data_IF_005214981311
#
_entry.id   IF_005214981311
#
_cell.length_a   1.000
_cell.length_b   1.000
_cell.length_c   1.000
_cell.angle_alpha   90.00
_cell.angle_beta   90.00
_cell.angle_gamma   90.00
#
_symmetry.space_group_name_H-M   'P 1'
#
loop_
_entity.id
_entity.type
_entity.pdbx_description
1 polymer ?
#
# COMPACT_ATOMS: atom_id res chain seq x y z
N UNK A 1 22.82 -22.73 77.02
CA UNK A 1 23.77 -22.42 75.57
C UNK A 1 23.32 -23.07 74.76
N UNK A 2 22.48 -22.39 73.14
CA UNK A 2 22.13 -23.00 72.20
C UNK A 2 22.15 -21.77 71.23
N UNK A 3 22.53 -21.52 69.81
CA UNK A 3 23.04 -20.60 69.00
C UNK A 3 21.97 -19.72 68.80
N UNK A 4 21.98 -18.39 68.56
CA UNK A 4 21.37 -17.39 67.72
C UNK A 4 21.47 -17.28 66.19
N UNK A 5 20.74 -17.87 65.58
CA UNK A 5 20.77 -18.06 64.19
C UNK A 5 20.88 -16.00 63.46
N UNK A 6 21.83 -15.75 63.22
CA UNK A 6 22.07 -14.84 62.70
C UNK A 6 21.73 -15.24 61.45
N UNK A 7 20.64 -14.11 60.62
CA UNK A 7 20.14 -14.10 59.56
C UNK A 7 21.12 -13.70 58.38
N UNK A 8 21.65 -13.99 57.37
CA UNK A 8 23.38 -13.65 56.64
C UNK A 8 22.03 -12.67 55.91
N UNK A 9 22.08 -11.11 55.85
CA UNK A 9 21.74 -10.72 54.72
C UNK A 9 22.76 -10.44 53.68
N UNK A 10 22.57 -11.31 52.38
CA UNK A 10 23.03 -11.16 51.50
C UNK A 10 23.24 -10.36 50.84
N UNK A 11 24.13 -9.29 50.47
CA UNK A 11 23.69 -7.74 49.90
C UNK A 11 24.19 -8.08 48.61
N UNK A 12 23.33 -8.67 47.75
CA UNK A 12 23.66 -8.98 46.22
C UNK A 12 24.57 -7.36 45.84
N UNK A 13 25.86 -7.11 45.74
CA UNK A 13 26.02 -6.19 44.72
C UNK A 13 25.89 -6.20 43.42
N UNK A 14 25.15 -5.26 43.02
CA UNK A 14 25.17 -4.59 41.50
C UNK A 14 26.01 -4.05 40.89
N UNK A 15 27.01 -4.20 40.49
CA UNK A 15 28.01 -3.73 39.45
C UNK A 15 27.59 -2.97 38.35
N UNK A 16 27.42 -2.21 38.52
CA UNK A 16 26.44 -1.20 37.43
C UNK A 16 28.07 -0.18 37.10
N UNK A 17 28.37 -0.96 35.89
CA UNK A 17 29.08 0.38 34.95
C UNK A 17 28.10 1.34 34.03
N UNK A 18 28.83 2.77 34.61
CA UNK A 18 27.76 3.71 33.75
C UNK A 18 28.95 3.97 32.71
N UNK A 19 28.84 3.86 31.15
CA UNK A 19 29.92 4.39 30.20
C UNK A 19 29.06 5.62 29.49
N UNK A 20 29.64 6.98 30.28
CA UNK A 20 28.73 8.15 29.85
C UNK A 20 29.12 8.53 28.14
N UNK A 21 28.70 8.55 27.35
CA UNK A 21 28.68 9.35 25.88
C UNK A 21 27.39 9.39 25.55
N UNK A 22 26.99 10.59 25.16
CA UNK A 22 25.74 11.44 24.47
C UNK A 22 25.08 10.32 23.39
N UNK A 23 23.65 10.16 24.32
CA UNK A 23 22.83 8.88 22.95
C UNK A 23 22.61 7.78 23.42
N UNK A 24 22.76 7.57 24.82
CA UNK A 24 21.94 6.35 25.20
C UNK A 24 22.41 5.69 26.19
N UNK A 25 21.60 5.23 27.26
CA UNK A 25 21.65 4.59 28.45
C UNK A 25 21.83 3.22 28.19
N UNK A 26 22.67 2.18 28.08
CA UNK A 26 23.00 1.11 28.11
C UNK A 26 23.44 0.20 29.57
N UNK A 27 22.03 -0.35 29.34
CA UNK A 27 22.18 -1.70 30.92
C UNK A 27 22.30 -3.26 30.78
N UNK A 28 23.74 -3.61 30.94
CA UNK A 28 24.28 -4.97 31.03
C UNK A 28 23.63 -5.35 32.39
N UNK A 29 22.47 -6.13 32.57
CA UNK A 29 22.98 -6.83 33.59
C UNK A 29 23.72 -8.21 33.48
N UNK A 30 24.49 -8.54 34.10
CA UNK A 30 25.12 -10.24 33.73
C UNK A 30 24.80 -10.63 34.64
N UNK A 31 23.77 -11.65 33.94
CA UNK A 31 23.01 -12.35 34.57
C UNK A 31 22.68 -14.13 33.88
N UNK A 32 23.46 -15.15 34.28
CA UNK A 32 23.40 -15.88 33.43
C UNK A 32 22.67 -17.13 33.25
N UNK A 33 21.37 -16.08 33.48
CA UNK A 33 20.08 -17.22 33.15
C UNK A 33 18.91 -16.09 33.20
N UNK A 34 18.76 -15.13 31.79
CA UNK A 34 18.16 -14.71 31.01
C UNK A 34 16.90 -15.20 29.93
N UNK A 35 17.00 -16.67 29.88
CA UNK A 35 16.41 -16.74 28.70
C UNK A 35 15.38 -17.20 28.90
N UNK A 36 14.71 -17.29 30.04
CA UNK A 36 13.25 -17.99 30.44
C UNK A 36 12.04 -17.28 30.95
N UNK A 37 12.61 -15.72 31.73
CA UNK A 37 11.40 -15.10 32.45
C UNK A 37 11.35 -13.51 31.88
N UNK A 38 11.45 -13.30 31.20
CA UNK A 38 11.00 -11.86 30.61
C UNK A 38 10.19 -12.12 28.99
N UNK A 39 9.33 -11.81 29.00
CA UNK A 39 8.46 -11.69 27.78
C UNK A 39 9.02 -10.63 27.25
N UNK A 40 9.72 -10.66 25.61
CA UNK A 40 10.79 -10.08 25.24
C UNK A 40 10.37 -8.60 24.58
N UNK A 41 9.39 -8.24 25.40
CA UNK A 41 9.28 -6.33 25.18
C UNK A 41 9.58 -5.81 26.00
N UNK A 42 10.59 -6.10 27.10
CA UNK A 42 11.06 -5.09 28.11
C UNK A 42 12.49 -4.89 27.71
N UNK A 43 13.43 -5.75 27.09
CA UNK A 43 14.93 -5.81 26.97
C UNK A 43 15.23 -5.11 25.84
N UNK A 44 14.79 -4.59 25.00
CA UNK A 44 15.17 -4.64 23.51
C UNK A 44 15.08 -2.92 22.76
N UNK A 45 14.85 -1.65 23.13
CA UNK A 45 14.64 -0.80 23.20
C UNK A 45 15.40 -0.26 22.86
N UNK A 46 16.84 0.23 21.76
CA UNK A 46 18.40 0.76 22.10
C UNK A 46 17.99 2.23 21.61
N UNK A 47 17.32 2.87 21.26
CA UNK A 47 16.50 3.75 20.83
C UNK A 47 15.07 3.89 20.88
N UNK A 48 14.39 4.31 21.24
CA UNK A 48 13.13 4.67 21.11
C UNK A 48 12.69 6.22 20.28
N UNK A 49 12.44 5.64 19.24
CA UNK A 49 12.00 7.16 17.92
C UNK A 49 10.69 7.93 18.52
N UNK A 50 10.49 9.45 18.03
CA UNK A 50 9.51 9.79 18.95
C UNK A 50 7.83 9.41 18.43
N UNK A 51 7.30 9.37 19.60
CA UNK A 51 5.91 8.91 19.50
C UNK A 51 4.99 9.47 18.53
N UNK A 52 4.42 8.54 17.23
CA UNK A 52 3.06 8.68 16.41
C UNK A 52 1.92 8.52 16.57
N UNK A 53 1.46 8.57 15.62
CA UNK A 53 -0.19 8.04 15.81
C UNK A 53 -0.48 7.48 14.34
N UNK A 54 -1.30 6.22 14.69
CA UNK A 54 -2.15 5.63 13.70
C UNK A 54 -3.18 6.13 12.80
N UNK A 55 -3.53 5.72 11.75
CA UNK A 55 -5.08 6.48 11.33
C UNK A 55 -5.88 6.46 12.15
N UNK A 56 -6.19 5.21 13.33
CA UNK A 56 -7.15 4.50 14.36
C UNK A 56 -7.10 5.46 15.46
N UNK A 57 -6.03 6.98 15.74
CA UNK A 57 -6.23 7.27 17.09
C UNK A 57 -4.85 6.93 17.80
N UNK A 58 -4.37 5.63 17.87
CA UNK A 58 -3.56 4.75 18.49
C UNK A 58 -2.02 5.58 18.93
N UNK A 59 -1.29 5.94 19.86
CA UNK A 59 -0.11 6.37 20.49
C UNK A 59 0.74 5.18 19.85
N UNK A 60 1.63 5.23 19.57
CA UNK A 60 2.38 4.15 18.67
C UNK A 60 4.15 4.58 18.92
N UNK A 61 5.02 3.43 18.79
CA UNK A 61 6.19 4.13 18.97
C UNK A 61 7.26 2.92 18.13
N UNK A 62 7.68 3.64 17.21
CA UNK A 62 8.35 2.75 16.61
C UNK A 62 9.85 2.49 17.33
N UNK A 63 10.03 1.27 18.03
CA UNK A 63 11.52 0.46 18.64
C UNK A 63 12.65 -0.57 17.76
N UNK A 64 13.48 -0.13 17.72
CA UNK A 64 14.72 -0.94 17.39
C UNK A 64 15.61 -1.74 18.15
N UNK A 65 15.91 -3.06 17.44
CA UNK A 65 16.99 -3.71 18.22
C UNK A 65 18.14 -3.33 17.19
N UNK A 66 19.80 -4.21 17.26
CA UNK A 66 20.23 -3.67 16.85
C UNK A 66 19.59 -4.09 14.45
N UNK A 67 19.09 -5.26 14.60
CA UNK A 67 18.99 -5.46 13.26
C UNK A 67 17.30 -5.12 12.59
N UNK A 68 16.46 -5.22 14.12
CA UNK A 68 15.11 -5.36 14.01
C UNK A 68 13.90 -4.02 14.10
N UNK A 69 13.57 -3.66 13.23
CA UNK A 69 12.22 -2.25 13.97
C UNK A 69 11.05 -3.15 14.13
N UNK A 70 10.13 -2.32 15.00
CA UNK A 70 9.01 -2.96 15.74
C UNK A 70 7.91 -1.76 15.67
N UNK A 71 6.83 -1.81 15.98
CA UNK A 71 6.00 -0.44 16.15
C UNK A 71 5.57 -1.17 17.67
N UNK A 72 5.18 -0.38 18.14
CA UNK A 72 4.78 -0.63 19.67
C UNK A 72 3.52 0.10 20.04
N UNK A 73 2.38 -0.34 20.85
CA UNK A 73 1.36 0.44 21.63
C UNK A 73 1.82 1.26 22.79
N UNK A 74 1.84 2.16 22.79
CA UNK A 74 2.17 2.96 24.13
C UNK A 74 0.96 2.70 25.39
N UNK A 75 0.19 2.46 24.77
CA UNK A 75 -0.89 2.08 26.16
C UNK A 75 -0.62 1.06 26.54
N UNK A 76 -0.48 -0.34 25.66
CA UNK A 76 -0.10 -1.26 26.11
C UNK A 76 1.29 -2.16 26.34
N UNK A 77 2.17 -1.55 25.68
CA UNK A 77 3.35 -1.95 25.28
C UNK A 77 3.50 -3.26 24.73
N UNK A 78 2.46 -3.59 23.90
CA UNK A 78 2.14 -4.74 22.98
C UNK A 78 2.90 -3.93 21.41
N UNK A 79 3.47 -5.15 20.94
CA UNK A 79 4.00 -4.90 19.55
C UNK A 79 2.71 -4.81 18.37
N UNK A 80 2.56 -4.29 17.89
CA UNK A 80 1.57 -4.39 16.47
C UNK A 80 2.24 -4.89 15.52
N UNK A 81 1.32 -5.57 15.10
CA UNK A 81 1.61 -7.01 13.87
C UNK A 81 0.40 -6.44 12.68
N UNK A 82 0.85 -6.98 11.61
CA UNK A 82 -0.08 -6.46 10.09
C UNK A 82 0.07 -5.17 9.52
N UNK A 83 -0.97 -4.92 8.84
CA UNK A 83 -0.83 -3.66 8.22
C UNK A 83 -1.10 -2.39 9.65
N UNK A 84 -0.46 -1.53 9.10
CA UNK A 84 -0.31 -0.42 9.86
C UNK A 84 -0.19 0.94 9.79
N UNK A 85 -1.41 1.67 9.40
CA UNK A 85 -1.00 2.91 8.84
C UNK A 85 -0.69 4.41 9.50
N UNK A 86 0.27 5.06 9.17
CA UNK A 86 0.95 6.40 10.25
C UNK A 86 0.85 7.08 9.35
N UNK A 87 0.28 8.22 9.26
CA UNK A 87 0.03 9.40 8.72
C UNK A 87 -0.42 9.03 7.44
N UNK A 88 0.19 9.20 6.12
CA UNK A 88 -0.61 8.46 5.06
C UNK A 88 0.62 7.08 4.31
N UNK A 89 1.58 6.60 5.87
CA UNK A 89 2.21 5.41 5.24
C UNK A 89 2.01 4.07 5.24
N UNK A 90 2.00 3.34 4.74
CA UNK A 90 1.44 1.84 5.67
C UNK A 90 3.01 1.36 5.24
N UNK A 91 2.75 0.42 6.87
CA UNK A 91 3.62 -0.37 6.84
C UNK A 91 3.16 -1.64 7.65
N UNK A 92 3.92 -2.87 7.33
CA UNK A 92 3.72 -4.10 7.76
C UNK A 92 5.04 -4.62 8.37
N UNK A 93 3.66 -5.81 9.49
CA UNK A 93 4.55 -6.16 10.86
C UNK A 93 4.42 -7.39 10.86
N UNK A 94 5.32 -8.78 10.81
CA UNK A 94 4.96 -10.09 10.51
C UNK A 94 4.22 -10.83 11.69
N UNK A 95 2.76 -11.02 10.93
CA UNK A 95 2.05 -11.60 12.90
C UNK A 95 2.46 -12.73 13.27
N UNK A 96 3.63 -13.39 13.42
CA UNK A 96 4.27 -14.42 14.28
C UNK A 96 5.22 -13.46 14.92
N UNK A 97 5.81 -12.62 14.86
CA UNK A 97 7.06 -12.01 15.35
C UNK A 97 6.93 -10.46 16.12
N UNK A 98 6.12 -9.56 15.12
CA UNK A 98 6.01 -8.04 15.22
C UNK A 98 7.31 -7.66 14.09
N UNK A 99 8.10 -7.72 13.81
CA UNK A 99 9.47 -7.71 12.56
C UNK A 99 8.59 -6.74 11.98
N UNK A 100 9.66 -5.61 11.48
CA UNK A 100 8.50 -4.92 10.16
C UNK A 100 9.50 -5.43 9.27
N UNK A 101 8.66 -5.93 7.73
CA UNK A 101 8.58 -6.43 6.65
C UNK A 101 9.47 -4.82 6.22
N UNK A 102 10.38 -5.27 4.79
CA UNK A 102 11.26 -4.71 3.83
C UNK A 102 10.81 -6.18 2.68
N UNK A 103 11.50 -5.21 1.35
CA UNK A 103 11.29 -5.77 0.25
C UNK A 103 9.85 -6.44 -0.70
N UNK A 104 9.91 -7.21 -1.38
CA UNK A 104 9.18 -7.79 -2.13
C UNK A 104 8.53 -8.59 -1.32
N UNK A 105 7.26 -8.89 -1.03
CA UNK A 105 6.04 -9.48 -0.43
C UNK A 105 5.36 -9.76 -1.19
N UNK A 106 4.80 -11.02 -1.00
CA UNK A 106 2.99 -11.70 -1.15
C UNK A 106 2.58 -11.96 -0.26
N UNK A 107 1.40 -10.91 0.34
CA UNK A 107 0.21 -10.68 1.29
C UNK A 107 -1.21 -11.01 0.95
N UNK A 108 -1.67 -12.10 1.34
CA UNK A 108 -2.99 -12.68 0.92
C UNK A 108 -3.02 -12.72 -0.58
N UNK A 109 -2.04 -12.88 -1.41
CA UNK A 109 -2.36 -13.14 -2.83
C UNK A 109 -1.72 -11.90 -3.41
N UNK A 110 -1.53 -10.97 -2.66
CA UNK A 110 -1.58 -9.65 -3.26
C UNK A 110 0.00 -9.03 -3.15
N UNK A 111 1.06 -8.48 -4.32
CA UNK A 111 2.46 -8.26 -4.21
C UNK A 111 2.37 -6.66 -3.70
N UNK A 112 2.99 -6.75 -2.25
CA UNK A 112 3.25 -5.29 -1.84
C UNK A 112 5.09 -5.33 -1.80
N UNK A 113 5.32 -4.21 -1.83
CA UNK A 113 7.38 -3.71 -2.29
C UNK A 113 7.69 -2.80 -0.62
N UNK A 114 7.73 -3.10 0.48
CA UNK A 114 8.69 -2.33 1.31
C UNK A 114 9.76 -1.59 1.00
N UNK A 115 10.07 -0.05 1.38
CA UNK A 115 11.26 0.52 0.45
C UNK A 115 11.97 -0.18 2.25
N UNK A 116 13.25 0.63 1.98
CA UNK A 116 14.24 0.74 3.29
C UNK A 116 13.80 1.82 4.49
N UNK A 117 12.91 1.87 4.74
CA UNK A 117 11.88 2.56 5.79
C UNK A 117 10.80 1.86 6.27
N UNK A 118 10.78 0.81 5.44
CA UNK A 118 9.49 -0.45 5.23
C UNK A 118 8.11 0.42 5.41
N UNK A 119 8.31 1.39 4.14
CA UNK A 119 6.99 2.00 3.88
C UNK A 119 6.25 1.15 2.27
N UNK A 120 5.34 0.93 2.36
CA UNK A 120 4.75 0.49 1.39
C UNK A 120 4.86 1.04 -0.40
N UNK A 121 5.28 0.90 -0.99
CA UNK A 121 5.48 1.55 -2.61
C UNK A 121 4.52 0.45 -3.71
N UNK A 122 3.23 0.85 -3.98
CA UNK A 122 2.78 0.30 -5.30
C UNK A 122 3.15 0.32 -6.19
N UNK A 123 3.80 1.46 -6.69
CA UNK A 123 4.60 1.65 -8.29
C UNK A 123 5.78 0.51 -8.11
N UNK A 124 6.22 0.29 -7.12
CA UNK A 124 7.95 -0.53 -6.97
C UNK A 124 6.97 -1.90 -6.87
N UNK A 125 6.34 -1.84 -6.02
CA UNK A 125 5.53 -3.88 -6.22
C UNK A 125 5.03 -4.09 -7.56
N UNK A 126 4.52 -2.85 -8.58
CA UNK A 126 4.06 -3.35 -9.78
C UNK A 126 5.53 -3.34 -10.74
N UNK A 127 6.05 -2.45 -10.72
CA UNK A 127 7.62 -2.70 -11.33
C UNK A 127 8.11 -3.88 -11.04
N UNK A 128 8.22 -4.54 -10.15
CA UNK A 128 9.26 -6.29 -9.69
C UNK A 128 8.44 -7.00 -9.89
N UNK A 129 6.76 -6.87 -10.53
CA UNK A 129 6.28 -8.17 -10.36
C UNK A 129 5.41 -8.07 -12.05
N UNK A 130 5.57 -6.81 -12.64
CA UNK A 130 5.00 -6.58 -14.50
C UNK A 130 5.67 -7.86 -15.34
N UNK A 131 6.93 -8.12 -15.06
CA UNK A 131 7.73 -9.11 -16.23
C UNK A 131 6.97 -10.85 -15.96
N UNK A 132 6.12 -11.03 -14.85
CA UNK A 132 5.52 -12.23 -14.86
C UNK A 132 3.83 -12.24 -15.43
N UNK A 133 3.58 -11.23 -16.08
CA UNK A 133 2.21 -10.56 -16.84
C UNK A 133 2.33 -10.80 -18.00
N UNK A 134 1.52 -11.82 -18.83
CA UNK A 134 1.68 -11.60 -20.28
C UNK A 134 1.09 -10.73 -20.58
N UNK A 135 1.84 -9.97 -21.70
CA UNK A 135 1.98 -8.59 -22.85
C UNK A 135 2.39 -8.44 -23.80
N UNK A 136 2.03 -9.17 -24.63
CA UNK A 136 2.26 -9.55 -26.07
C UNK A 136 1.38 -8.62 -26.74
N UNK A 137 0.45 -7.87 -26.48
CA UNK A 137 -0.43 -7.06 -27.02
C UNK A 137 -0.04 -5.52 -27.36
N UNK A 138 0.07 -5.12 -28.92
CA UNK A 138 1.04 -4.03 -29.06
C UNK A 138 -0.21 -2.87 -28.67
N UNK A 139 -1.21 -2.74 -29.05
CA UNK A 139 -1.89 -1.85 -28.47
C UNK A 139 -1.94 -1.72 -26.81
N UNK A 140 -2.40 -2.94 -26.24
CA UNK A 140 -2.55 -2.74 -24.92
C UNK A 140 -0.83 -2.08 -24.36
N UNK A 141 -0.03 -2.53 -25.04
CA UNK A 141 1.60 -2.63 -23.69
C UNK A 141 1.96 -0.81 -24.51
N UNK A 142 1.29 -0.13 -25.43
CA UNK A 142 1.66 1.08 -25.61
C UNK A 142 0.47 1.97 -25.02
N UNK A 143 -0.72 1.31 -24.97
CA UNK A 143 -1.47 2.31 -24.18
C UNK A 143 -0.82 2.29 -22.21
N UNK A 144 -0.56 0.86 -21.96
CA UNK A 144 -0.04 1.51 -20.61
C UNK A 144 1.32 2.26 -20.74
N UNK A 145 2.15 1.96 -21.78
CA UNK A 145 3.50 2.69 -21.57
C UNK A 145 3.27 4.13 -21.37
N UNK A 146 2.18 4.63 -22.34
CA UNK A 146 1.83 5.75 -22.68
C UNK A 146 1.18 6.82 -20.69
N UNK A 147 0.06 5.67 -20.58
CA UNK A 147 -0.25 6.47 -19.42
C UNK A 147 0.70 6.20 -18.34
N UNK A 148 1.78 5.01 -18.18
CA UNK A 148 2.66 4.90 -17.20
C UNK A 148 3.53 6.32 -17.32
N UNK A 149 3.40 7.11 -18.20
CA UNK A 149 4.34 8.40 -18.51
C UNK A 149 3.83 9.69 -17.21
N UNK A 150 2.31 9.14 -17.27
CA UNK A 150 1.30 10.48 -16.49
C UNK A 150 1.35 10.06 -15.45
N UNK A 151 1.82 8.89 -14.42
CA UNK A 151 1.76 8.84 -12.91
C UNK A 151 2.34 9.85 -12.12
N UNK A 152 1.27 10.49 -11.32
CA UNK A 152 2.05 11.30 -10.63
C UNK A 152 2.07 12.70 -11.19
N UNK A 153 1.88 13.17 -12.66
CA UNK A 153 2.05 14.28 -13.29
C UNK A 153 0.67 14.69 -13.71
N UNK A 154 -0.08 14.08 -14.09
CA UNK A 154 -1.40 14.66 -15.36
C UNK A 154 -2.11 14.55 -13.43
N UNK A 155 -2.98 16.28 -13.59
CA UNK A 155 -3.75 16.22 -12.22
C UNK A 155 -5.36 15.50 -12.54
N UNK A 156 -5.48 14.89 -11.81
CA UNK A 156 -7.27 15.09 -11.93
C UNK A 156 -8.18 16.03 -12.23
N UNK A 157 -9.04 15.90 -12.89
CA UNK A 157 -10.18 17.21 -13.77
C UNK A 157 -11.42 16.71 -14.35
N UNK A 158 -12.52 16.98 -13.75
CA UNK A 158 -13.67 16.16 -13.96
C UNK A 158 -13.90 16.94 -15.19
N UNK A 159 -14.20 15.89 -15.99
CA UNK A 159 -14.48 16.09 -17.70
C UNK A 159 -13.68 16.70 -18.06
N UNK A 160 -12.13 16.17 -17.65
CA UNK A 160 -10.84 16.56 -18.65
C UNK A 160 -10.44 15.56 -19.87
N UNK A 161 -9.88 15.85 -20.74
CA UNK A 161 -9.75 15.47 -21.57
C UNK A 161 -9.94 15.06 -23.27
N UNK A 162 -11.53 15.65 -22.68
CA UNK A 162 -12.35 16.33 -23.67
C UNK A 162 -11.74 17.00 -25.09
N UNK A 163 -11.03 18.00 -24.58
CA UNK A 163 -10.37 19.29 -25.38
C UNK A 163 -9.01 19.25 -25.84
N UNK A 164 -8.50 19.69 -26.52
CA UNK A 164 -7.25 19.30 -27.25
C UNK A 164 -6.87 20.38 -26.20
N UNK A 165 -6.74 21.06 -25.72
CA UNK A 165 -6.51 22.25 -24.27
C UNK A 165 -5.84 21.46 -22.98
N UNK A 166 -7.05 20.18 -22.58
CA UNK A 166 -6.96 19.19 -21.46
C UNK A 166 -6.02 18.26 -21.70
N UNK A 167 -5.98 17.81 -22.55
CA UNK A 167 -4.97 16.95 -23.10
C UNK A 167 -3.38 17.32 -22.89
N UNK A 168 -3.77 18.34 -23.51
CA UNK A 168 -1.97 19.44 -23.92
C UNK A 168 -1.96 19.44 -22.42
N UNK A 169 -2.98 19.70 -21.52
CA UNK A 169 -2.31 19.85 -19.71
C UNK A 169 -2.15 18.43 -18.98
N UNK A 170 -2.49 17.69 -19.67
CA UNK A 170 -2.41 16.49 -19.21
C UNK A 170 -3.92 16.63 -18.12
N UNK A 171 -4.50 17.32 -18.32
CA UNK A 171 -5.57 17.42 -17.45
C UNK A 171 -6.78 15.95 -17.99
N UNK A 172 -7.15 14.92 -17.36
CA UNK A 172 -8.14 13.85 -17.73
C UNK A 172 -9.02 13.73 -16.49
N UNK A 173 -10.22 13.01 -16.99
CA UNK A 173 -11.03 12.07 -15.92
C UNK A 173 -11.24 10.49 -16.07
N UNK A 174 -11.22 9.76 -15.49
CA UNK A 174 -10.91 8.44 -15.49
C UNK A 174 -11.56 7.81 -17.02
N UNK A 175 -12.58 8.19 -17.45
CA UNK A 175 -13.30 7.89 -18.96
C UNK A 175 -12.50 8.33 -20.28
N UNK A 176 -11.82 9.73 -19.79
CA UNK A 176 -11.41 10.40 -20.89
C UNK A 176 -9.88 10.08 -21.06
N UNK A 177 -9.02 9.50 -19.92
CA UNK A 177 -7.87 9.21 -20.27
C UNK A 177 -7.78 7.75 -20.47
N UNK A 178 -8.51 6.85 -20.40
CA UNK A 178 -8.55 5.43 -21.10
C UNK A 178 -9.16 5.61 -22.39
N UNK A 179 -10.07 6.48 -22.76
CA UNK A 179 -10.28 6.86 -24.43
C UNK A 179 -9.08 7.14 -24.83
N UNK A 180 -8.21 8.02 -24.35
CA UNK A 180 -7.23 9.07 -25.04
C UNK A 180 -6.02 8.08 -25.16
N UNK A 181 -5.82 7.02 -24.17
CA UNK A 181 -5.02 5.82 -24.38
C UNK A 181 -4.74 5.55 -25.59
N UNK A 182 -6.01 4.59 -25.14
CA UNK A 182 -6.04 3.89 -26.36
C UNK A 182 -6.16 4.36 -27.92
N UNK A 183 -6.51 5.60 -28.17
CA UNK A 183 -7.01 6.08 -29.00
C UNK A 183 -5.55 6.65 -29.55
N UNK A 184 -4.42 6.80 -28.92
CA UNK A 184 -3.30 6.66 -29.25
C UNK A 184 -2.39 5.89 -29.46
N UNK A 185 -2.95 4.85 -29.07
CA UNK A 185 -2.50 3.06 -29.02
C UNK A 185 -2.87 2.69 -30.86
N UNK A 186 -3.75 3.11 -31.51
CA UNK A 186 -3.88 3.28 -32.51
C UNK A 186 -5.66 2.03 -32.27
N UNK A 187 -6.35 2.14 -31.71
CA UNK A 187 -7.44 1.22 -30.83
C UNK A 187 -8.54 2.88 -30.25
N UNK A 188 -8.68 3.53 -31.09
CA UNK A 188 -10.23 4.41 -30.41
C UNK A 188 -11.23 3.64 -30.13
N UNK A 189 -11.66 3.64 -28.96
CA UNK A 189 -12.71 3.21 -27.78
C UNK A 189 -13.84 3.63 -28.62
N UNK A 190 -13.80 5.08 -28.41
CA UNK A 190 -15.13 6.27 -27.94
C UNK A 190 -14.45 7.28 -29.04
N UNK A 191 -15.33 7.96 -29.20
CA UNK A 191 -15.28 9.74 -29.84
C UNK A 191 -14.48 10.32 -28.04
N UNK A 192 -13.63 10.98 -28.25
CA UNK A 192 -12.76 11.41 -27.36
C UNK A 192 -13.10 12.53 -26.79
N UNK A 193 -14.65 13.27 -27.63
CA UNK A 193 -14.96 14.84 -26.97
C UNK A 193 -16.22 14.19 -25.88
N UNK A 194 -16.98 12.68 -26.10
CA UNK A 194 -17.94 11.85 -25.66
C UNK A 194 -17.25 10.86 -25.01
N UNK A 195 -16.64 10.58 -24.28
CA UNK A 195 -15.57 9.62 -23.39
C UNK A 195 -16.86 9.69 -22.10
N UNK A 196 -17.22 8.31 -21.75
CA UNK A 196 -17.56 8.37 -20.38
C UNK A 196 -17.67 7.00 -19.98
N UNK A 197 -17.65 6.69 -18.59
CA UNK A 197 -17.83 5.36 -17.89
C UNK A 197 -18.84 4.59 -18.36
N UNK A 198 -19.95 5.67 -18.65
CA UNK A 198 -21.41 4.32 -19.17
C UNK A 198 -21.15 4.14 -20.67
N UNK A 199 -20.55 5.11 -21.47
CA UNK A 199 -20.34 4.32 -22.79
C UNK A 199 -19.18 3.41 -22.89
N UNK A 200 -18.28 3.47 -22.30
CA UNK A 200 -17.34 2.57 -21.97
C UNK A 200 -17.78 0.91 -21.20
N UNK A 201 -18.52 1.05 -20.46
CA UNK A 201 -19.28 0.53 -19.85
C UNK A 201 -19.92 -0.99 -21.22
N UNK A 202 -20.37 -0.43 -22.23
CA UNK A 202 -20.76 -0.89 -23.46
C UNK A 202 -20.06 -1.17 -24.71
N UNK A 203 -18.50 -1.01 -24.65
CA UNK A 203 -17.80 -1.14 -25.70
C UNK A 203 -17.13 -2.87 -25.24
N UNK A 204 -16.55 -3.32 -26.58
CA UNK A 204 -16.15 -4.51 -26.20
C UNK A 204 -16.50 -5.72 -26.19
N UNK A 205 -15.97 -7.16 -25.46
CA UNK A 205 -16.21 -8.35 -24.82
C UNK A 205 -16.66 -8.13 -23.68
N UNK A 206 -17.41 -8.44 -22.81
CA UNK A 206 -17.73 -9.31 -21.42
C UNK A 206 -16.65 -10.32 -20.99
N UNK A 207 -15.68 -9.45 -19.95
CA UNK A 207 -15.31 -11.63 -19.15
C UNK A 207 -15.34 -11.37 -18.13
N UNK A 208 -15.11 -12.48 -18.06
CA UNK A 208 -15.54 -12.97 -16.47
C UNK A 208 -15.03 -12.13 -15.49
N UNK A 209 -14.81 -11.78 -14.54
CA UNK A 209 -14.03 -11.25 -13.34
C UNK A 209 -12.63 -11.88 -13.26
N UNK A 210 -12.52 -13.55 -12.98
CA UNK A 210 -12.03 -14.30 -12.46
C UNK A 210 -10.89 -14.36 -14.10
N UNK A 211 -11.79 -14.06 -15.04
CA UNK A 211 -11.02 -14.47 -16.62
C UNK A 211 -10.32 -12.83 -16.51
N UNK A 212 -9.86 -11.63 -16.17
CA UNK A 212 -9.74 -10.49 -16.37
C UNK A 212 -8.01 -10.34 -16.82
N UNK A 213 -7.76 -9.69 -17.83
CA UNK A 213 -6.51 -9.92 -18.43
C UNK A 213 -5.83 -8.47 -18.32
N UNK A 214 -4.39 -8.27 -18.31
CA UNK A 214 -4.01 -7.02 -18.89
C UNK A 214 -4.35 -6.28 -20.08
N UNK A 215 -4.69 -5.40 -19.93
CA UNK A 215 -5.46 -4.53 -20.97
C UNK A 215 -6.82 -4.38 -20.30
N UNK A 216 -7.33 -4.92 -20.47
CA UNK A 216 -9.28 -5.31 -20.19
C UNK A 216 -9.57 -4.21 -18.49
N UNK A 217 -10.48 -3.59 -19.15
CA UNK A 217 -11.06 -2.52 -18.77
C UNK A 217 -11.98 -2.44 -18.05
N UNK A 218 -11.94 -1.98 -16.72
CA UNK A 218 -12.69 -2.03 -15.33
C UNK A 218 -13.27 -0.99 -15.29
N UNK A 219 -14.86 -1.78 -15.23
CA UNK A 219 -16.18 -0.34 -15.20
C UNK A 219 -17.42 -0.62 -14.08
N UNK A 220 -17.26 0.39 -13.48
CA UNK A 220 -18.25 0.04 -12.20
C UNK A 220 -19.27 0.31 -13.21
N UNK A 221 -20.65 -0.46 -12.45
CA UNK A 221 -22.30 0.35 -12.76
C UNK A 221 -22.86 1.19 -12.84
N UNK A 222 -23.31 1.61 -14.28
CA UNK A 222 -24.01 2.43 -14.91
C UNK A 222 -25.40 3.34 -13.26
N UNK A 223 -25.71 2.04 -12.74
CA UNK A 223 -26.63 2.57 -11.75
C UNK A 223 -26.10 3.40 -10.53
N UNK A 224 -24.84 3.20 -9.81
CA UNK A 224 -23.80 4.13 -9.34
C UNK A 224 -24.03 5.82 -9.65
N UNK A 225 -24.24 6.29 -8.45
CA UNK A 225 -23.88 7.94 -8.56
C UNK A 225 -22.88 8.23 -9.26
N UNK A 226 -23.09 9.31 -10.07
CA UNK A 226 -21.55 10.09 -10.46
C UNK A 226 -20.25 9.79 -9.87
N UNK A 227 -20.35 10.34 -8.37
CA UNK A 227 -19.22 10.09 -7.25
C UNK A 227 -18.68 8.81 -7.75
N UNK A 228 -19.50 7.61 -7.78
CA UNK A 228 -19.06 6.27 -7.32
C UNK A 228 -18.47 5.57 -9.06
N UNK A 229 -19.28 6.50 -9.88
CA UNK A 229 -18.63 6.24 -11.37
C UNK A 229 -16.94 6.15 -11.62
N UNK A 230 -16.66 4.94 -11.76
CA UNK A 230 -15.20 5.17 -12.35
C UNK A 230 -14.71 3.89 -13.15
N UNK A 231 -13.71 3.79 -13.95
CA UNK A 231 -12.73 3.13 -14.64
C UNK A 231 -11.62 2.90 -14.69
N UNK A 232 -10.89 2.12 -15.06
CA UNK A 232 -9.73 1.54 -14.66
C UNK A 232 -9.08 0.69 -15.98
N UNK A 233 -7.68 0.68 -15.95
CA UNK A 233 -6.97 -0.51 -17.41
C UNK A 233 -6.30 -1.69 -16.05
N UNK A 234 -6.74 -2.32 -16.46
CA UNK A 234 -6.36 -3.90 -15.28
C UNK A 234 -4.76 -4.42 -15.71
N UNK A 235 -3.79 -4.23 -14.75
CA UNK A 235 -2.23 -4.31 -15.43
C UNK A 235 -1.91 -5.34 -15.17
N UNK A 236 -2.82 -6.37 -14.96
CA UNK A 236 -2.49 -7.73 -14.00
C UNK A 236 -1.73 -7.56 -12.35
N UNK A 237 -1.71 -9.19 -11.81
CA UNK A 237 -0.86 -9.20 -10.80
C UNK A 237 -1.89 -8.70 -9.35
N UNK A 238 -3.39 -7.71 -9.94
CA UNK A 238 -4.27 -7.21 -8.68
C UNK A 238 -3.96 -5.63 -9.36
N UNK A 239 -3.12 -5.40 -10.67
CA UNK A 239 -2.67 -3.74 -10.52
C UNK A 239 -3.26 -3.08 -11.39
N UNK A 240 -3.93 -1.79 -11.35
CA UNK A 240 -4.57 -0.86 -11.87
C UNK A 240 -4.20 0.27 -12.18
N UNK A 241 -4.21 0.98 -13.43
CA UNK A 241 -3.51 2.10 -14.07
C UNK A 241 -5.21 3.05 -14.57
N UNK A 242 -5.36 4.26 -13.81
CA UNK A 242 -6.62 4.94 -13.92
C UNK A 242 -5.71 6.40 -13.64
N UNK A 243 -7.02 7.41 -13.85
CA UNK A 243 -6.80 8.73 -13.25
C UNK A 243 -8.54 8.99 -12.08
N UNK A 244 -8.11 9.39 -11.12
CA UNK A 244 -9.19 9.74 -10.09
C UNK A 244 -8.72 10.45 -8.90
N UNK A 245 -9.75 11.07 -9.05
CA UNK A 245 -9.46 12.37 -7.80
C UNK A 245 -9.12 11.91 -6.61
N UNK A 246 -9.66 10.54 -5.57
CA UNK A 246 -8.97 10.34 -4.59
C UNK A 246 -7.20 9.91 -4.79
N UNK A 247 -6.87 9.40 -5.97
CA UNK A 247 -5.38 9.31 -6.16
C UNK A 247 -4.46 10.87 -6.38
N UNK A 248 -5.35 11.82 -6.65
CA UNK A 248 -5.03 13.20 -6.97
C UNK A 248 -4.46 13.61 -8.59
N UNK A 249 -5.12 12.28 -9.34
CA UNK A 249 -4.24 12.27 -10.86
C UNK A 249 -4.40 10.52 -11.55
N UNK A 250 -3.50 10.30 -12.43
CA UNK A 250 -3.20 9.22 -12.82
C UNK A 250 -1.95 8.34 -11.99
N UNK A 251 -2.32 7.25 -11.28
CA UNK A 251 -1.70 6.45 -10.66
C UNK A 251 -1.53 4.80 -10.91
N UNK A 252 -0.94 4.42 -10.18
CA UNK A 252 -1.25 2.89 -10.09
C UNK A 252 -2.04 2.38 -8.76
N UNK A 253 -2.67 1.83 -9.05
CA UNK A 253 -2.88 1.13 -7.28
C UNK A 253 -3.35 -0.14 -7.63
N UNK A 254 -3.25 -0.64 -6.04
CA UNK A 254 -3.86 -2.66 -6.05
C UNK A 254 -5.45 -2.73 -6.12
N UNK A 255 -5.97 -3.76 -6.54
CA UNK A 255 -7.38 -3.87 -6.42
C UNK A 255 -7.91 -4.04 -5.08
N UNK A 256 -6.76 -4.10 -3.88
CA UNK A 256 -7.44 -4.16 -2.64
C UNK A 256 -6.67 -2.88 -1.93
N UNK A 257 -6.04 -1.96 -2.40
CA UNK A 257 -6.45 -0.40 -1.41
C UNK A 257 -7.83 -0.53 -1.71
N UNK A 258 -7.77 0.52 -0.49
CA UNK A 258 -8.63 1.30 0.18
C UNK A 258 -9.02 2.72 -1.08
N UNK A 259 -10.03 2.73 -1.88
CA UNK A 259 -10.51 4.06 -2.93
C UNK A 259 -9.95 5.07 -2.15
N UNK A 260 -10.59 5.84 -1.02
CA UNK A 260 -10.11 6.43 -0.05
C UNK A 260 -9.90 6.48 1.23
N UNK A 261 -9.20 5.99 1.96
CA UNK A 261 -8.63 5.81 3.40
C UNK A 261 -9.66 7.55 3.89
N UNK A 262 -9.38 8.22 3.78
CA UNK A 262 -9.93 9.68 4.83
C UNK A 262 -11.97 9.27 4.33
N UNK A 263 -12.53 8.98 3.71
CA UNK A 263 -14.41 8.69 3.57
C UNK A 263 -14.39 7.26 3.71
N UNK A 264 -13.68 6.02 3.63
CA UNK A 264 -13.73 4.83 3.68
C UNK A 264 -12.76 4.28 3.96
N UNK A 265 -13.28 3.69 5.47
CA UNK A 265 -12.30 2.50 5.74
C UNK A 265 -12.50 0.79 5.23
N UNK A 266 -13.30 0.97 4.55
CA UNK A 266 -13.88 -0.75 4.27
C UNK A 266 -13.87 -0.51 2.13
N UNK A 267 -14.41 0.39 1.76
CA UNK A 267 -13.90 0.18 0.34
C UNK A 267 -12.99 0.62 -0.77
N UNK A 268 -12.78 -1.06 -1.28
CA UNK A 268 -11.68 -1.14 -2.04
C UNK A 268 -11.57 -0.90 -3.40
N UNK A 269 -10.86 -0.77 -3.80
CA UNK A 269 -11.07 -0.90 -6.04
C UNK A 269 -11.42 -1.75 -6.58
N UNK A 270 -11.83 -3.16 -5.83
CA UNK A 270 -12.19 -4.36 -6.06
C UNK A 270 -13.57 -4.55 -6.11
N UNK A 271 -14.06 -3.76 -4.88
CA UNK A 271 -15.48 -3.66 -3.73
C UNK A 271 -16.25 -3.02 -5.02
N UNK A 272 -15.29 -1.87 -5.28
CA UNK A 272 -15.97 -0.58 -5.98
C UNK A 272 -16.02 -0.99 -7.69
N UNK A 273 -15.33 -2.06 -8.77
CA UNK A 273 -15.38 -2.56 -9.69
C UNK A 273 -16.37 -3.86 -9.96
N UNK A 274 -15.73 -5.02 -8.88
CA UNK A 274 -16.51 -6.32 -9.28
C UNK A 274 -18.18 -6.43 -9.10
N UNK A 275 -18.52 -4.82 -9.05
CA UNK A 275 -20.15 -5.31 -8.72
C UNK A 275 -20.54 -4.97 -10.46
N UNK A 276 -19.49 -4.01 -11.26
CA UNK A 276 -19.74 -4.40 -12.63
C UNK A 276 -19.12 -4.76 -13.81
N UNK A 277 -18.33 -3.93 -14.51
CA UNK A 277 -18.26 -5.38 -15.84
C UNK A 277 -16.51 -5.28 -16.21
N UNK A 278 -16.25 -6.07 -16.39
CA UNK A 278 -14.67 -6.45 -17.19
C UNK A 278 -15.06 -6.16 -18.93
N UNK A 279 -13.99 -5.10 -19.15
CA UNK A 279 -14.82 -5.16 -21.04
C UNK A 279 -13.39 -5.68 -21.46
N UNK A 280 -12.98 -6.62 -22.04
CA UNK A 280 -12.26 -6.81 -23.09
C UNK A 280 -12.09 -5.91 -24.81
N UNK A 281 -11.14 -5.11 -25.29
CA UNK A 281 -11.44 -4.39 -25.94
C UNK A 281 -10.11 -4.13 -27.17
N UNK A 282 -9.56 -4.92 -26.62
CA UNK A 282 -8.37 -5.52 -27.73
C UNK A 282 -8.53 -6.96 -27.78
N UNK A 283 -8.25 -7.67 -29.21
CA UNK A 283 -8.15 -9.55 -29.17
C UNK A 283 -6.91 -9.71 -28.98
N UNK A 284 -6.57 -10.33 -28.42
CA UNK A 284 -5.32 -11.19 -27.86
C UNK A 284 -4.16 -12.50 -29.58
#
# INVERSE_FOLDING_TARGET
MLPNKKRKNQRLWLNITIVGGLTGVLLIANVSNLSQLIEPVQAMAINALPTQTTATGQKVTFTRTFTKRYLVANATQKRLVGFQTIGSKTYYFEPKTGEMVYGLKTIAGNSYYFDENGVSNTQLAYKKTVASVDGNNKIVEKAIADGMKLVGKSPYVYGGGRTSKSIANNEFDCSSFIAWLYRQAGQPLVVQSAASTTILNQIGTTVAWSDMRRGDILVTPDTYTEERLHTAIYLGNGFILHDSAPTHGVAISRLVDLVNSKTSQTLTWSGLFKPGAVRQVVDN
#
